data_IF_849848993989
#
_entry.id   IF_849848993989
#
_cell.length_a   1.000
_cell.length_b   1.000
_cell.length_c   1.000
_cell.angle_alpha   90.00
_cell.angle_beta   90.00
_cell.angle_gamma   90.00
#
_symmetry.space_group_name_H-M   'P 1'
#
loop_
_entity.id
_entity.type
_entity.pdbx_description
1 polymer ?
#
# COMPACT_ATOMS: atom_id res chain seq x y z
N UNK A 1 15.48 -15.69 -17.01
CA UNK A 1 15.09 -15.02 -15.83
C UNK A 1 13.80 -15.69 -14.86
N UNK A 2 14.07 -16.20 -13.84
CA UNK A 2 12.72 -16.87 -13.41
C UNK A 2 11.97 -15.01 -12.96
N UNK A 3 11.11 -15.21 -13.59
CA UNK A 3 9.92 -14.01 -13.28
C UNK A 3 9.49 -13.82 -11.91
N UNK A 4 9.13 -12.76 -11.54
CA UNK A 4 8.91 -12.35 -9.82
C UNK A 4 7.87 -13.19 -9.39
N UNK A 5 8.36 -13.56 -7.95
CA UNK A 5 7.45 -14.61 -7.12
C UNK A 5 6.02 -14.16 -7.10
N UNK A 6 5.61 -13.12 -6.61
CA UNK A 6 4.40 -12.86 -6.36
C UNK A 6 3.61 -13.16 -7.60
N UNK A 7 3.95 -12.77 -9.19
CA UNK A 7 3.28 -13.56 -10.50
C UNK A 7 2.77 -14.41 -10.34
N UNK A 8 3.74 -15.48 -9.86
CA UNK A 8 3.43 -17.06 -10.08
C UNK A 8 3.11 -17.33 -8.90
N UNK A 9 2.96 -16.79 -7.53
CA UNK A 9 2.08 -16.95 -6.23
C UNK A 9 1.36 -15.82 -5.83
N UNK A 10 -0.32 -15.73 -6.07
CA UNK A 10 -1.08 -14.93 -5.28
C UNK A 10 -0.69 -15.14 -3.76
N UNK A 11 -0.24 -16.55 -3.53
CA UNK A 11 -0.59 -16.48 -1.77
C UNK A 11 1.15 -16.30 -0.56
N UNK A 12 1.68 -15.88 -2.15
CA UNK A 12 2.63 -15.48 -1.49
C UNK A 12 2.78 -14.25 -0.33
N UNK A 13 3.24 -14.20 0.35
CA UNK A 13 3.42 -12.88 1.92
C UNK A 13 3.57 -11.38 0.60
N UNK A 14 2.80 -10.09 0.93
CA UNK A 14 3.29 -9.21 0.19
C UNK A 14 2.58 -8.97 -1.21
N UNK A 15 2.11 -10.44 -1.74
CA UNK A 15 1.67 -10.42 -3.45
C UNK A 15 0.71 -9.59 -3.77
N UNK A 16 -0.44 -9.60 -3.19
CA UNK A 16 -1.45 -8.96 -3.54
C UNK A 16 -1.02 -7.46 -3.48
N UNK A 17 -0.15 -6.81 -2.47
CA UNK A 17 0.28 -5.38 -2.42
C UNK A 17 1.22 -5.31 -3.69
N UNK A 18 2.43 -6.27 -3.80
CA UNK A 18 3.01 -5.95 -5.34
C UNK A 18 2.38 -6.03 -6.58
N UNK A 19 1.14 -6.77 -6.47
CA UNK A 19 0.19 -6.64 -7.91
C UNK A 19 -0.27 -5.37 -7.95
N UNK A 20 -0.99 -4.88 -6.70
CA UNK A 20 -1.21 -3.66 -7.27
C UNK A 20 -0.55 -2.57 -7.14
N UNK A 21 0.44 -2.26 -6.99
CA UNK A 21 1.47 -1.67 -6.64
C UNK A 21 2.05 -1.24 -8.63
N UNK A 22 1.95 -2.45 -8.91
CA UNK A 22 2.55 -2.97 -10.14
C UNK A 22 1.17 -2.49 -11.35
N UNK A 23 0.54 -3.01 -10.58
CA UNK A 23 -0.88 -2.22 -11.41
C UNK A 23 -1.35 -0.58 -11.70
N UNK A 24 -0.79 -0.11 -10.91
CA UNK A 24 -1.45 1.72 -10.40
C UNK A 24 -0.27 2.36 -10.32
N UNK A 25 1.12 1.85 -10.47
CA UNK A 25 2.26 2.61 -9.64
C UNK A 25 3.32 2.71 -10.84
N UNK A 26 3.32 1.46 -11.25
CA UNK A 26 4.26 1.11 -12.60
C UNK A 26 4.67 2.19 -13.77
N UNK A 27 5.51 2.82 -14.06
CA UNK A 27 5.81 3.91 -15.16
C UNK A 27 5.40 3.37 -16.17
N UNK A 28 4.84 1.92 -16.49
CA UNK A 28 3.74 2.08 -18.08
C UNK A 28 2.47 2.00 -17.54
N UNK A 29 1.74 2.69 -16.43
CA UNK A 29 0.47 2.71 -16.02
C UNK A 29 0.34 4.04 -16.09
N UNK A 30 -0.98 4.50 -16.20
CA UNK A 30 -1.38 5.93 -16.87
C UNK A 30 -1.55 6.73 -15.27
N UNK A 31 -0.86 7.98 -15.12
CA UNK A 31 -0.20 8.82 -14.10
C UNK A 31 -1.49 9.11 -13.15
N UNK A 32 -2.78 8.57 -13.17
CA UNK A 32 -4.00 8.45 -12.79
C UNK A 32 -4.18 7.07 -12.10
N UNK A 33 -3.17 6.56 -11.86
CA UNK A 33 -3.14 5.18 -11.12
C UNK A 33 -3.64 5.27 -9.45
N UNK A 34 -3.30 6.05 -8.68
CA UNK A 34 -3.41 6.33 -7.38
C UNK A 34 -4.95 7.02 -7.08
N UNK A 35 -5.45 7.96 -8.32
CA UNK A 35 -6.95 8.19 -8.32
C UNK A 35 -7.32 6.83 -8.60
N UNK A 36 -7.25 5.93 -9.61
CA UNK A 36 -8.14 4.74 -9.72
C UNK A 36 -7.77 3.59 -8.64
N UNK A 37 -6.57 3.75 -7.98
CA UNK A 37 -6.96 2.72 -6.73
C UNK A 37 -7.80 3.34 -5.32
N UNK A 38 -7.64 4.51 -5.12
CA UNK A 38 -8.68 5.45 -4.52
C UNK A 38 -9.62 4.73 -4.51
N UNK A 39 -10.70 4.87 -6.01
CA UNK A 39 -11.89 5.11 -6.07
C UNK A 39 -12.25 3.36 -6.35
N UNK A 40 -11.62 2.52 -6.28
CA UNK A 40 -11.74 1.13 -6.18
C UNK A 40 -11.69 0.78 -4.64
N UNK A 41 -10.80 0.93 -3.94
CA UNK A 41 -10.96 1.07 -2.31
C UNK A 41 -12.15 1.73 -1.98
N UNK A 42 -12.46 2.61 -2.46
CA UNK A 42 -13.79 3.46 -1.63
C UNK A 42 -14.63 2.91 -2.02
N UNK A 43 -14.66 1.87 -3.18
CA UNK A 43 -16.01 1.47 -3.78
C UNK A 43 -16.08 -0.03 -3.39
N UNK A 44 -15.49 -1.16 -2.97
CA UNK A 44 -15.09 -1.89 -1.95
C UNK A 44 -15.30 -1.88 -0.80
N UNK A 45 -15.05 -0.80 -0.17
CA UNK A 45 -15.03 -0.51 1.72
C UNK A 45 -16.58 0.23 1.58
N UNK A 46 -17.48 0.87 0.83
CA UNK A 46 -18.49 1.54 1.14
C UNK A 46 -19.77 0.77 0.10
N UNK A 47 -19.79 0.52 -1.07
CA UNK A 47 -20.35 -0.12 -1.80
C UNK A 47 -20.13 -2.36 -1.49
N UNK A 48 -19.65 -2.23 -0.67
CA UNK A 48 -18.92 -3.51 -0.29
C UNK A 48 -19.20 -4.76 -1.58
N UNK A 49 -18.58 -4.34 -2.35
CA UNK A 49 -18.59 -5.17 -3.61
C UNK A 49 -17.05 -5.43 -3.80
N UNK A 50 -17.44 -6.69 -4.59
CA UNK A 50 -15.58 -7.56 -4.60
C UNK A 50 -14.97 -6.85 -6.05
N UNK A 51 -13.95 -6.85 -5.91
CA UNK A 51 -13.23 -6.36 -7.01
C UNK A 51 -12.40 -7.96 -7.77
N UNK A 52 -13.28 -8.28 -8.94
CA UNK A 52 -12.52 -9.22 -9.45
C UNK A 52 -10.73 -9.27 -9.83
N UNK A 53 -10.40 -8.16 -9.63
CA UNK A 53 -8.93 -7.92 -10.51
C UNK A 53 -8.19 -8.04 -8.94
N UNK A 54 -8.39 -7.16 -8.23
CA UNK A 54 -7.49 -6.96 -6.69
C UNK A 54 -8.41 -7.72 -5.42
N UNK A 55 -8.14 -8.18 -4.65
CA UNK A 55 -8.45 -8.50 -3.30
C UNK A 55 -8.12 -7.50 -2.10
N UNK A 56 -8.74 -6.60 -2.32
CA UNK A 56 -8.70 -5.01 -1.75
C UNK A 56 -8.78 -5.06 -0.22
N UNK A 57 -9.79 -6.03 0.38
CA UNK A 57 -9.22 -6.20 1.60
C UNK A 57 -7.76 -7.06 2.08
N UNK A 58 -7.58 -7.90 1.74
CA UNK A 58 -5.79 -8.34 1.49
C UNK A 58 -5.23 -7.55 1.19
N UNK A 59 -4.91 -6.50 0.02
CA UNK A 59 -4.45 -5.38 -0.20
C UNK A 59 -4.06 -4.76 1.05
N UNK A 60 -5.11 -4.03 1.62
CA UNK A 60 -5.14 -2.83 2.45
C UNK A 60 -4.51 -3.87 4.06
N UNK A 61 -4.82 -5.06 4.14
CA UNK A 61 -4.00 -5.65 5.22
C UNK A 61 -2.50 -6.07 5.42
N UNK A 62 -2.08 -5.71 4.26
CA UNK A 62 -0.52 -6.25 3.39
C UNK A 62 -0.16 -4.81 3.91
N UNK A 63 -0.89 -3.56 3.45
CA UNK A 63 -0.04 -2.35 2.84
C UNK A 63 0.01 -2.08 4.27
N UNK A 64 -0.74 -2.07 5.74
CA UNK A 64 -0.86 -2.16 6.97
C UNK A 64 0.43 -2.36 7.42
N UNK A 65 0.41 -3.89 7.44
CA UNK A 65 1.72 -4.39 7.44
C UNK A 65 2.88 -4.08 7.01
N UNK A 66 3.04 -3.78 6.54
CA UNK A 66 4.58 -2.96 4.97
C UNK A 66 4.64 -1.78 5.76
N UNK A 67 3.71 -1.15 6.11
CA UNK A 67 3.71 0.92 6.76
C UNK A 67 4.23 0.18 7.82
N UNK A 68 4.02 -0.76 8.80
CA UNK A 68 4.21 -0.97 10.03
C UNK A 68 5.37 -1.61 10.58
N UNK A 69 6.10 -2.49 9.19
CA UNK A 69 7.51 -3.11 9.32
C UNK A 69 7.49 -3.25 7.41
N UNK A 70 8.59 -2.28 6.86
CA UNK A 70 8.78 -2.47 5.69
C UNK A 70 9.59 -3.92 5.23
N UNK A 71 10.49 -4.13 6.86
CA UNK A 71 11.37 -5.18 6.36
C UNK A 71 10.80 -6.27 5.96
N UNK A 72 9.42 -6.73 6.37
CA UNK A 72 8.57 -7.81 5.88
C UNK A 72 8.67 -7.77 4.07
N UNK A 73 8.74 -7.06 3.08
CA UNK A 73 8.75 -7.06 2.02
C UNK A 73 9.90 -7.98 1.47
N UNK A 74 9.92 -8.79 1.11
CA UNK A 74 11.29 -10.07 0.66
C UNK A 74 12.07 -9.02 -0.44
N UNK A 75 13.17 -8.72 -0.09
CA UNK A 75 14.14 -7.60 -0.72
C UNK A 75 13.71 -6.67 -1.54
N UNK A 76 14.60 -6.82 -2.65
CA UNK A 76 13.62 -5.18 -3.43
C UNK A 76 12.24 -5.64 -4.25
N UNK A 77 11.36 -6.22 -4.06
CA UNK A 77 10.47 -6.95 -4.33
C UNK A 77 9.53 -5.70 -4.81
N UNK A 78 9.03 -4.43 -3.72
CA UNK A 78 8.72 -3.27 -3.97
C UNK A 78 9.00 -2.31 -5.26
N UNK A 79 10.30 -2.36 -5.37
CA UNK A 79 10.89 -1.45 -6.41
C UNK A 79 10.80 -2.22 -7.53
N UNK A 80 11.24 -3.28 -8.20
CA UNK A 80 10.88 -4.04 -8.95
C UNK A 80 9.52 -3.98 -9.26
N UNK A 81 8.27 -4.19 -8.50
CA UNK A 81 7.10 -3.83 -8.88
C UNK A 81 6.48 -2.48 -9.64
N UNK A 82 6.85 -1.51 -8.15
CA UNK A 82 6.43 -0.11 -9.05
C UNK A 82 7.39 0.83 -9.10
N UNK A 83 8.89 0.44 -9.35
CA UNK A 83 10.10 1.41 -10.28
C UNK A 83 10.17 2.49 -9.46
N UNK A 84 9.86 3.15 -8.40
CA UNK A 84 9.93 3.87 -7.59
C UNK A 84 10.29 5.07 -7.66
N UNK A 85 10.82 6.41 -7.71
CA UNK A 85 11.92 7.12 -7.40
C UNK A 85 11.91 7.45 -6.10
N UNK A 86 10.82 7.42 -5.06
CA UNK A 86 10.45 7.81 -3.73
C UNK A 86 11.28 7.63 -2.74
N UNK A 87 12.58 7.09 -2.97
CA UNK A 87 13.98 6.91 -2.41
C UNK A 87 14.04 5.69 -1.46
N UNK A 88 12.89 5.39 -0.73
CA UNK A 88 12.77 4.78 0.08
C UNK A 88 11.13 3.76 -0.14
N UNK A 89 10.97 2.64 0.56
CA UNK A 89 10.11 1.35 0.66
C UNK A 89 9.17 2.46 1.53
N UNK A 90 9.41 3.06 2.46
CA UNK A 90 8.59 3.59 3.25
C UNK A 90 7.79 4.24 2.97
N UNK A 91 8.41 5.32 1.97
CA UNK A 91 8.21 7.24 1.49
C UNK A 91 7.42 6.68 0.20
N UNK A 92 7.06 4.98 -0.59
CA UNK A 92 6.45 4.86 -1.29
C UNK A 92 5.18 4.80 -1.12
N UNK A 93 5.42 3.48 0.07
CA UNK A 93 3.93 2.79 1.01
C UNK A 93 2.94 3.97 1.74
N UNK A 94 3.70 5.59 2.50
CA UNK A 94 3.50 6.24 2.60
C UNK A 94 2.50 6.89 1.84
N UNK A 95 2.90 7.27 0.52
CA UNK A 95 2.31 7.97 -0.64
C UNK A 95 1.25 7.05 -1.28
N UNK A 96 1.24 5.35 -1.05
CA UNK A 96 0.34 4.96 -1.64
C UNK A 96 -1.06 4.64 -0.46
N UNK A 97 -0.34 5.20 0.79
CA UNK A 97 -1.63 5.18 1.62
C UNK A 97 -2.67 6.55 1.85
N UNK A 98 -1.62 7.31 1.56
CA UNK A 98 -1.91 9.07 1.05
C UNK A 98 -2.44 9.44 0.16
N UNK A 99 -2.62 8.59 -0.66
CA UNK A 99 -3.70 8.63 -2.13
C UNK A 99 -4.96 7.97 -2.16
N UNK A 100 -4.92 6.59 -1.24
CA UNK A 100 -5.76 6.06 -0.75
C UNK A 100 -6.81 6.56 0.05
N UNK A 101 -6.36 7.07 1.35
CA UNK A 101 -6.79 7.93 2.49
C UNK A 101 -6.29 9.58 2.71
N UNK A 102 -6.63 10.18 1.53
CA UNK A 102 -6.19 11.73 1.87
C UNK A 102 -6.48 12.16 3.27
N UNK A 103 -5.28 13.11 4.06
CA UNK A 103 -5.57 13.39 5.02
C UNK A 103 -5.73 12.43 6.49
N UNK A 104 -5.47 10.94 6.24
CA UNK A 104 -5.01 9.88 7.29
C UNK A 104 -4.00 9.93 8.07
N UNK A 105 -3.80 9.67 9.69
CA UNK A 105 -2.41 9.36 9.57
C UNK A 105 -2.23 7.89 9.22
N UNK A 106 -0.57 7.52 8.78
CA UNK A 106 0.05 6.36 8.63
C UNK A 106 -0.50 5.31 9.61
N UNK A 107 -0.77 4.14 9.55
CA UNK A 107 -1.11 2.83 10.13
C UNK A 107 0.25 2.49 10.99
N UNK A 108 0.86 3.54 12.10
CA UNK A 108 1.70 2.95 12.44
C UNK A 108 1.27 1.73 13.65
N UNK A 109 2.70 1.05 13.98
CA UNK A 109 2.61 0.45 15.20
C UNK A 109 2.45 1.17 16.38
N UNK A 110 2.15 2.29 16.32
CA UNK A 110 2.73 3.36 17.73
C UNK A 110 1.61 4.44 17.28
N UNK A 111 0.00 4.57 17.52
CA UNK A 111 -0.60 5.14 18.27
C UNK A 111 -1.22 4.91 20.05
N UNK A 112 0.06 5.16 20.77
CA UNK A 112 0.46 4.81 21.85
C UNK A 112 0.62 5.94 23.13
N UNK A 113 1.02 7.25 22.56
CA UNK A 113 1.10 8.85 23.07
C UNK A 113 1.40 9.37 22.60
N UNK A 114 0.92 10.81 23.15
CA UNK A 114 1.00 11.92 22.36
C UNK A 114 -0.22 13.19 22.70
N UNK A 115 -1.00 12.81 23.49
CA UNK A 115 -1.54 14.54 23.98
C UNK A 115 -1.07 14.84 25.09
N UNK A 116 -0.14 15.39 25.26
CA UNK A 116 0.20 16.52 26.25
C UNK A 116 -0.21 17.51 26.16
N UNK A 117 -1.48 17.59 26.66
CA UNK A 117 -1.81 18.87 27.44
C UNK A 117 -2.03 19.24 29.10
N UNK A 118 -0.70 19.28 29.20
CA UNK A 118 0.22 19.94 30.59
C UNK A 118 -0.41 21.51 30.20
N UNK A 119 -1.21 22.40 30.95
CA UNK A 119 -1.18 23.86 30.68
C UNK A 119 -1.56 24.66 31.96
N UNK A 120 -1.13 25.27 32.76
CA UNK A 120 -0.75 25.27 34.28
C UNK A 120 -2.11 26.63 34.79
N UNK A 121 -2.12 26.52 35.85
CA UNK A 121 -3.25 27.78 36.45
C UNK A 121 -3.73 27.06 37.80
#
# INVERSE_FOLDING_TARGET
MAGPFWRKNKDASFAVLLSVVESYYHPETPPDGGAKLHRLVHRVGHEHVSSQVHDIPKFLDQLRAAIADPSQIPGDALDDAADFEDGSDEAFLARVWHDIYPGRPLPTADSGNGDSRAGPG
#
